data_IF_841173125896
#
_entry.id   IF_841173125896
#
_cell.length_a   1.000
_cell.length_b   1.000
_cell.length_c   1.000
_cell.angle_alpha   90.00
_cell.angle_beta   90.00
_cell.angle_gamma   90.00
#
_symmetry.space_group_name_H-M   'P 1'
#
loop_
_entity.id
_entity.type
_entity.pdbx_description
1 polymer ?
#
# COMPACT_ATOMS: atom_id res chain seq x y z
N UNK A 1 25.55 7.22 -16.08
CA UNK A 1 24.73 8.31 -15.51
C UNK A 1 24.91 9.28 -14.52
N UNK A 2 24.01 10.71 -14.88
CA UNK A 2 24.03 11.92 -14.07
C UNK A 2 24.13 11.70 -12.60
N UNK A 3 24.85 12.41 -11.48
CA UNK A 3 24.85 11.92 -10.72
C UNK A 3 23.35 12.75 -9.70
N UNK A 4 22.50 13.31 -10.58
CA UNK A 4 21.38 13.44 -10.24
C UNK A 4 20.11 12.38 -10.47
N UNK A 5 20.20 11.59 -11.29
CA UNK A 5 19.47 10.47 -11.29
C UNK A 5 19.22 9.26 -10.77
N UNK A 6 20.99 9.51 -10.20
CA UNK A 6 21.17 8.09 -9.17
C UNK A 6 20.67 8.44 -7.69
N UNK A 7 21.12 9.98 -7.53
CA UNK A 7 20.12 10.18 -5.84
C UNK A 7 18.44 10.46 -5.64
N UNK A 8 18.13 10.28 -7.25
CA UNK A 8 16.71 10.35 -6.87
C UNK A 8 16.06 8.64 -6.74
N UNK A 9 17.35 7.60 -7.76
CA UNK A 9 16.63 5.95 -7.35
C UNK A 9 17.18 5.71 -5.67
N UNK A 10 18.14 6.25 -5.14
CA UNK A 10 18.43 6.08 -3.70
C UNK A 10 17.23 6.71 -2.91
N UNK A 11 16.48 7.87 -3.24
CA UNK A 11 15.73 8.59 -2.08
C UNK A 11 14.35 7.31 -2.32
N UNK A 12 13.27 6.95 -3.43
CA UNK A 12 12.86 5.81 -4.08
C UNK A 12 13.21 4.60 -2.99
N UNK A 13 14.34 3.82 -2.97
CA UNK A 13 14.30 2.61 -2.60
C UNK A 13 14.40 3.08 -0.67
N UNK A 14 14.57 4.39 -0.56
CA UNK A 14 14.92 4.43 1.34
C UNK A 14 12.58 4.52 1.54
N UNK A 15 12.60 5.39 0.64
CA UNK A 15 10.63 5.60 0.95
C UNK A 15 10.16 4.40 0.86
N UNK A 16 10.60 3.63 0.06
CA UNK A 16 10.08 1.79 0.16
C UNK A 16 10.12 0.80 1.12
N UNK A 17 11.67 0.95 1.51
CA UNK A 17 11.96 0.28 2.94
C UNK A 17 11.46 0.84 4.01
N UNK A 18 11.23 1.84 3.86
CA UNK A 18 10.63 2.29 5.62
C UNK A 18 9.22 2.12 5.54
N UNK A 19 8.58 2.38 4.70
CA UNK A 19 7.03 2.03 3.84
C UNK A 19 6.91 0.63 4.52
N UNK A 20 7.79 -0.35 4.01
CA UNK A 20 7.56 -1.45 4.04
C UNK A 20 7.96 -2.20 5.79
N UNK A 21 8.86 -1.50 6.47
CA UNK A 21 9.03 -1.49 7.64
C UNK A 21 7.92 -0.91 8.90
N UNK A 22 7.47 0.22 8.33
CA UNK A 22 6.11 0.91 8.66
C UNK A 22 5.06 -0.37 8.66
N UNK A 23 4.71 -0.92 7.73
CA UNK A 23 4.00 -1.84 7.90
C UNK A 23 3.80 -3.05 8.63
N UNK A 24 5.46 -3.58 8.70
CA UNK A 24 5.18 -4.58 9.38
C UNK A 24 5.54 -4.06 10.87
N UNK A 25 5.52 -3.07 11.35
CA UNK A 25 5.77 -2.80 12.73
C UNK A 25 4.47 -2.56 13.39
N UNK A 26 4.23 -2.40 14.86
CA UNK A 26 2.53 -2.97 15.10
C UNK A 26 2.08 -2.06 14.95
N UNK A 27 1.02 -1.76 14.51
CA UNK A 27 -0.36 -0.49 14.40
C UNK A 27 -1.25 -0.90 15.27
N UNK A 28 -1.68 -2.22 16.00
CA UNK A 28 -2.22 -2.03 17.33
C UNK A 28 -1.27 -3.10 18.19
N UNK A 29 -1.39 -2.37 19.88
CA UNK A 29 -1.00 -2.91 20.83
C UNK A 29 -2.12 -2.99 21.89
N UNK A 30 -2.05 -4.45 22.13
CA UNK A 30 -2.53 -5.11 23.57
C UNK A 30 -2.04 -4.64 24.67
N UNK A 31 -2.93 -4.14 25.55
CA UNK A 31 -2.76 -3.41 26.98
C UNK A 31 -2.29 -4.50 27.58
N UNK A 32 -2.87 -5.72 27.93
CA UNK A 32 -2.89 -6.89 28.83
C UNK A 32 -2.03 -8.25 28.42
N UNK A 33 -1.96 -8.26 27.05
CA UNK A 33 -1.19 -9.69 26.30
C UNK A 33 -0.40 -9.26 25.13
N UNK A 34 0.23 -9.60 24.81
CA UNK A 34 1.15 -9.28 23.77
C UNK A 34 0.65 -9.40 22.62
N UNK A 35 -0.32 -9.00 22.81
CA UNK A 35 -1.26 -9.15 21.26
C UNK A 35 -0.80 -7.60 20.37
N UNK A 36 -0.08 -7.94 19.44
CA UNK A 36 0.75 -7.08 18.69
C UNK A 36 -0.05 -7.52 17.22
N UNK A 37 -0.65 -6.29 16.55
CA UNK A 37 -1.07 -6.49 14.75
C UNK A 37 0.00 -5.49 13.92
N UNK A 38 0.69 -6.15 13.33
CA UNK A 38 1.53 -5.16 12.00
C UNK A 38 -0.06 -5.17 10.92
N UNK A 39 0.01 -4.16 9.65
CA UNK A 39 -0.86 -3.64 8.93
C UNK A 39 -1.29 -5.35 8.31
N UNK A 40 -0.62 -6.16 7.76
CA UNK A 40 -0.92 -7.30 7.32
C UNK A 40 -1.60 -8.14 8.40
N UNK A 41 -1.00 -8.75 9.19
CA UNK A 41 -2.27 -8.79 10.38
C UNK A 41 -3.15 -8.82 10.91
N UNK A 42 -3.34 -7.42 11.14
CA UNK A 42 -4.59 -6.71 11.23
C UNK A 42 -5.69 -6.90 9.83
N UNK A 43 -5.29 -6.92 8.45
CA UNK A 43 -6.31 -7.01 7.71
C UNK A 43 -6.71 -8.50 7.44
N UNK A 44 -5.69 -9.59 7.72
CA UNK A 44 -5.89 -11.09 7.78
C UNK A 44 -6.74 -11.31 9.15
N UNK A 45 -6.59 -10.88 9.94
CA UNK A 45 -7.82 -10.53 11.39
C UNK A 45 -9.21 -9.82 11.06
N UNK A 46 -9.49 -8.89 10.75
CA UNK A 46 -10.67 -7.91 9.97
C UNK A 46 -11.17 -8.74 9.02
N UNK A 47 -10.83 -9.76 8.20
CA UNK A 47 -11.18 -10.73 6.89
C UNK A 47 -11.94 -12.04 7.69
N UNK A 48 -11.68 -12.06 8.61
CA UNK A 48 -12.16 -13.35 9.49
C UNK A 48 -13.32 -12.84 10.64
N UNK A 49 -13.35 -11.56 10.74
CA UNK A 49 -14.99 -11.23 11.56
C UNK A 49 -15.58 -11.22 10.96
N UNK A 50 -16.76 -11.89 11.98
CA UNK A 50 -18.29 -12.35 11.40
C UNK A 50 -19.05 -10.73 10.76
N UNK A 51 -18.55 -9.24 11.53
CA UNK A 51 -19.21 -8.18 11.30
C UNK A 51 -19.12 -8.22 9.84
N UNK A 52 -17.71 -7.94 9.41
CA UNK A 52 -16.89 -7.73 8.51
C UNK A 52 -17.42 -8.19 6.97
N UNK A 53 -17.94 -9.57 6.86
CA UNK A 53 -18.53 -10.06 6.60
C UNK A 53 -19.47 -9.98 5.86
N UNK A 54 -20.61 -9.45 6.65
CA UNK A 54 -21.82 -8.84 6.50
C UNK A 54 -22.40 -7.45 6.66
N UNK A 55 -21.28 -6.20 6.69
CA UNK A 55 -21.63 -5.02 6.54
C UNK A 55 -21.20 -4.85 4.62
N UNK A 56 -22.14 -3.47 4.34
CA UNK A 56 -21.66 -2.92 3.03
C UNK A 56 -20.89 -1.87 3.50
N UNK A 57 -19.69 -1.70 2.78
CA UNK A 57 -19.26 -2.57 1.70
C UNK A 57 -18.45 -4.07 2.52
N UNK A 58 -18.47 -5.55 1.75
CA UNK A 58 -18.19 -6.06 2.42
C UNK A 58 -16.54 -6.28 2.52
N UNK A 59 -16.08 -6.87 4.19
CA UNK A 59 -14.67 -6.37 4.13
C UNK A 59 -13.94 -5.31 4.05
N UNK A 60 -14.61 -4.12 3.76
CA UNK A 60 -14.05 -2.98 4.02
C UNK A 60 -12.68 -2.72 4.05
N UNK A 61 -13.13 -3.32 6.04
CA UNK A 61 -11.88 -2.57 7.18
C UNK A 61 -10.11 -3.97 6.30
N UNK A 62 -10.47 -4.27 5.58
CA UNK A 62 -9.43 -5.60 5.45
C UNK A 62 -8.80 -4.55 4.33
N UNK A 63 -9.89 -4.78 3.34
CA UNK A 63 -9.63 -3.85 1.72
C UNK A 63 -8.80 -2.35 2.08
N UNK A 64 -9.05 -1.64 3.21
CA UNK A 64 -8.54 -0.29 3.24
C UNK A 64 -7.04 -0.76 3.92
N UNK A 65 -6.57 -1.54 4.86
CA UNK A 65 -5.79 -1.47 5.40
C UNK A 65 -4.91 -2.26 4.71
N UNK A 66 -5.28 -3.03 3.37
CA UNK A 66 -4.27 -3.57 2.20
C UNK A 66 -3.77 -3.06 1.11
N UNK A 67 -4.85 -1.89 0.69
CA UNK A 67 -4.86 -1.02 0.06
C UNK A 67 -3.70 0.43 -0.12
N UNK A 68 -2.97 0.97 1.12
CA UNK A 68 -1.81 1.26 0.93
C UNK A 68 -0.30 0.81 0.18
N UNK A 69 -0.35 -0.73 0.01
CA UNK A 69 0.55 -1.75 -0.83
C UNK A 69 0.06 -1.02 -1.98
N UNK A 70 -0.61 -1.36 -2.81
CA UNK A 70 -1.10 -0.78 -4.00
C UNK A 70 -0.95 0.63 -4.33
N UNK A 71 -1.46 1.47 -3.27
CA UNK A 71 -0.54 2.67 -3.70
C UNK A 71 0.55 2.82 -3.85
N UNK A 72 1.91 2.16 -2.96
CA UNK A 72 2.67 2.26 -3.25
C UNK A 72 3.37 1.86 -4.51
N UNK A 73 2.71 0.91 -4.90
CA UNK A 73 3.00 0.44 -5.93
C UNK A 73 2.87 0.81 -6.77
N UNK A 74 1.53 1.55 -6.97
CA UNK A 74 1.29 2.85 -8.13
C UNK A 74 2.29 3.81 -8.16
N UNK A 75 2.83 4.48 -6.93
CA UNK A 75 3.49 5.87 -6.94
C UNK A 75 4.98 5.52 -7.33
N UNK A 76 5.65 4.18 -7.35
CA UNK A 76 6.50 3.55 -7.64
C UNK A 76 6.38 3.27 -9.42
N UNK A 77 5.52 3.37 -10.01
CA UNK A 77 5.34 2.92 -11.15
C UNK A 77 5.14 4.00 -12.07
N UNK A 78 4.14 4.86 -11.95
CA UNK A 78 4.19 6.55 -12.04
C UNK A 78 5.45 7.15 -12.17
N UNK A 79 6.29 6.98 -11.19
CA UNK A 79 7.65 7.87 -10.84
C UNK A 79 8.57 6.94 -11.84
N UNK A 80 8.58 5.99 -12.45
CA UNK A 80 9.22 5.33 -13.60
C UNK A 80 9.77 5.90 -14.72
N UNK A 81 10.89 5.94 -15.25
CA UNK A 81 11.13 6.98 -16.76
C UNK A 81 10.67 6.83 -17.69
N UNK A 82 10.41 7.97 -18.04
CA UNK A 82 9.57 7.95 -19.46
C UNK A 82 10.01 6.97 -20.58
N UNK A 83 11.13 6.10 -20.78
CA UNK A 83 11.44 5.37 -22.15
C UNK A 83 11.12 3.65 -21.49
N UNK A 84 10.25 3.26 -21.45
CA UNK A 84 10.12 1.79 -21.27
C UNK A 84 10.87 0.98 -22.07
N UNK A 85 11.60 0.09 -21.60
CA UNK A 85 12.86 -0.77 -22.10
C UNK A 85 14.19 -0.73 -21.99
N UNK A 86 14.71 0.61 -22.62
CA UNK A 86 15.63 1.35 -22.72
C UNK A 86 16.96 1.29 -21.29
N UNK A 87 16.00 1.31 -20.13
CA UNK A 87 17.21 1.86 -19.45
C UNK A 87 16.61 0.74 -18.10
N UNK A 88 17.94 0.36 -17.42
CA UNK A 88 18.05 -0.68 -16.55
C UNK A 88 16.70 -0.44 -15.07
N UNK A 89 16.75 1.21 -15.32
CA UNK A 89 15.85 2.08 -14.15
C UNK A 89 14.14 1.22 -14.34
N UNK A 90 14.18 1.48 -15.38
CA UNK A 90 12.55 1.21 -15.72
C UNK A 90 12.14 -0.35 -14.94
N UNK A 91 13.20 -1.06 -15.76
CA UNK A 91 13.12 -2.59 -15.29
C UNK A 91 12.87 -2.53 -13.61
N UNK A 92 13.77 -1.73 -13.05
CA UNK A 92 13.69 -1.84 -11.52
C UNK A 92 12.78 -1.16 -10.95
N UNK A 93 11.76 -0.08 -11.65
CA UNK A 93 10.85 0.36 -10.94
C UNK A 93 9.57 -0.62 -11.14
N UNK A 94 9.36 -1.39 -12.61
CA UNK A 94 8.62 -2.12 -12.49
C UNK A 94 8.54 -3.66 -12.33
N UNK A 95 9.46 -4.00 -11.46
CA UNK A 95 10.09 -5.22 -10.71
C UNK A 95 9.04 -4.85 -9.32
N UNK A 96 10.03 -4.00 -8.70
CA UNK A 96 9.37 -3.79 -7.39
C UNK A 96 7.80 -3.20 -7.14
N UNK A 97 7.49 -2.52 -8.51
CA UNK A 97 6.12 -1.91 -8.32
C UNK A 97 5.51 -3.78 -8.53
N UNK A 98 5.90 -4.57 -9.00
CA UNK A 98 5.36 -6.02 -9.31
C UNK A 98 5.33 -6.63 -8.09
N UNK A 99 6.47 -6.87 -7.22
CA UNK A 99 6.60 -7.23 -6.19
C UNK A 99 5.66 -6.92 -5.02
N UNK A 100 5.74 -5.69 -4.71
CA UNK A 100 4.50 -5.26 -3.96
C UNK A 100 3.36 -5.40 -4.15
N UNK A 101 2.96 -5.82 -5.43
CA UNK A 101 1.25 -6.38 -5.45
C UNK A 101 1.70 -8.47 -5.18
N UNK A 102 2.77 -8.69 -5.29
CA UNK A 102 2.46 -10.20 -4.82
C UNK A 102 2.33 -10.35 -3.34
N UNK A 103 2.62 -9.47 -2.47
CA UNK A 103 2.18 -9.18 -1.37
C UNK A 103 0.66 -9.29 -1.16
N UNK A 104 -0.10 -8.25 -1.76
CA UNK A 104 -1.48 -8.13 -1.63
C UNK A 104 -2.00 -9.38 -3.20
N UNK A 105 -1.50 -10.51 -3.21
CA UNK A 105 -2.43 -11.13 -3.64
C UNK A 105 -2.53 -12.70 -2.82
N UNK A 106 -3.88 -13.31 -3.27
CA UNK A 106 -4.42 -14.39 -2.32
C UNK A 106 -3.36 -15.24 -2.64
N UNK A 107 -3.11 -16.22 -1.27
CA UNK A 107 -2.29 -17.73 -1.04
C UNK A 107 -2.48 -18.62 -2.12
N UNK A 108 -2.47 -19.65 -2.64
CA UNK A 108 -1.92 -20.57 -3.64
C UNK A 108 -3.11 -21.31 -3.59
N UNK A 109 -3.93 -21.71 -2.93
CA UNK A 109 -5.03 -22.31 -2.54
C UNK A 109 -6.40 -21.79 -2.53
N UNK A 110 -5.95 -20.35 -2.99
CA UNK A 110 -7.19 -19.53 -3.72
C UNK A 110 -7.46 -20.54 -5.16
N UNK A 111 -6.20 -20.48 -5.91
CA UNK A 111 -6.10 -21.95 -7.12
C UNK A 111 -6.74 -23.24 -7.09
N UNK A 112 -6.80 -23.34 -6.32
CA UNK A 112 -7.03 -25.06 -6.08
C UNK A 112 -8.64 -24.94 -5.36
N UNK A 113 -8.49 -24.50 -4.39
CA UNK A 113 -10.01 -25.34 -2.95
C UNK A 113 -10.36 -24.56 -2.66
N UNK A 114 -10.08 -22.93 -2.27
CA UNK A 114 -10.56 -21.59 -1.68
C UNK A 114 -11.27 -20.53 -2.88
N UNK A 115 -11.68 -21.24 -4.07
CA UNK A 115 -11.93 -20.20 -5.12
C UNK A 115 -13.39 -19.32 -4.79
N UNK A 116 -13.86 -19.46 -3.63
CA UNK A 116 -15.05 -18.47 -3.42
C UNK A 116 -14.97 -17.85 -2.18
N UNK A 117 -13.62 -18.11 -1.46
CA UNK A 117 -13.57 -17.21 -0.35
C UNK A 117 -13.44 -15.56 -0.65
N UNK A 118 -14.21 -14.93 0.14
CA UNK A 118 -14.64 -13.66 -0.44
C UNK A 118 -13.36 -13.07 -0.11
N UNK A 119 -11.92 -13.25 1.07
CA UNK A 119 -11.48 -12.37 1.21
C UNK A 119 -10.38 -12.60 0.32
N UNK A 120 -10.18 -13.74 0.24
CA UNK A 120 -9.11 -14.23 -1.35
C UNK A 120 -9.60 -13.52 -2.47
N UNK A 121 -11.16 -13.26 -3.09
CA UNK A 121 -11.46 -12.84 -3.78
C UNK A 121 -11.33 -10.96 -3.97
N UNK A 122 -11.68 -10.54 -2.82
CA UNK A 122 -10.99 -9.29 -2.27
C UNK A 122 -9.66 -8.64 -2.73
N UNK A 123 -8.95 -9.99 -2.31
CA UNK A 123 -7.47 -9.75 -2.50
C UNK A 123 -6.62 -10.31 -3.99
N UNK A 124 -7.48 -11.03 -5.08
CA UNK A 124 -7.22 -10.97 -5.75
C UNK A 124 -7.90 -10.02 -7.01
N UNK A 125 -9.00 -9.27 -6.51
CA UNK A 125 -9.18 -7.79 -7.29
C UNK A 125 -8.13 -6.80 -6.94
N UNK A 126 -8.03 -6.97 -5.78
CA UNK A 126 -6.47 -5.53 -5.37
C UNK A 126 -5.91 -5.91 -5.99
N UNK A 127 -4.69 -6.93 -6.07
CA UNK A 127 -3.87 -7.14 -7.40
C UNK A 127 -4.00 -6.90 -8.41
N UNK A 128 -5.45 -7.49 -9.34
CA UNK A 128 -5.66 -7.12 -10.50
C UNK A 128 -5.75 -5.62 -10.59
N UNK A 129 -6.45 -5.11 -10.22
CA UNK A 129 -6.39 -3.51 -10.10
C UNK A 129 -5.31 -2.68 -9.77
N UNK A 130 -4.39 -3.65 -9.25
CA UNK A 130 -2.69 -2.98 -8.93
C UNK A 130 -2.26 -3.28 -10.25
N UNK A 131 -2.11 -4.45 -10.58
CA UNK A 131 -1.71 -4.94 -12.24
C UNK A 131 -1.90 -3.39 -12.97
N UNK A 132 -3.01 -3.15 -13.29
CA UNK A 132 -4.04 -2.10 -14.09
C UNK A 132 -3.11 -0.94 -14.09
N UNK A 133 -3.07 -0.31 -12.61
CA UNK A 133 -2.53 1.02 -12.42
C UNK A 133 -0.94 0.61 -12.61
N UNK A 134 -0.50 -0.08 -12.41
CA UNK A 134 1.16 -0.34 -12.18
C UNK A 134 1.53 -0.41 -14.23
N UNK A 135 0.54 -0.98 -14.88
CA UNK A 135 1.10 -0.83 -16.40
C UNK A 135 0.46 0.44 -16.69
N UNK A 136 -0.59 0.91 -16.57
CA UNK A 136 -0.78 2.68 -17.23
C UNK A 136 0.87 3.24 -16.71
N UNK A 137 0.97 3.40 -15.10
CA UNK A 137 1.96 3.97 -14.67
C UNK A 137 3.50 3.64 -15.79
N UNK A 138 3.59 2.61 -16.10
CA UNK A 138 4.80 2.33 -16.44
C UNK A 138 4.89 2.60 -17.96
N UNK A 139 3.93 2.31 -18.86
CA UNK A 139 3.57 2.77 -20.03
C UNK A 139 3.68 4.00 -20.44
N UNK A 140 3.71 5.02 -19.21
CA UNK A 140 4.21 6.61 -19.63
C UNK A 140 2.50 6.95 -19.95
N UNK A 141 1.57 6.03 -19.95
CA UNK A 141 -0.02 7.08 -21.52
C UNK A 141 -0.59 8.35 -20.22
N UNK A 142 -0.16 8.37 -19.08
CA UNK A 142 -0.79 9.68 -17.98
C UNK A 142 0.85 10.64 -18.18
N UNK A 143 2.17 10.43 -18.88
CA UNK A 143 2.90 10.99 -18.67
C UNK A 143 3.34 12.85 -17.91
N UNK A 144 2.47 12.98 -18.79
CA UNK A 144 2.11 14.74 -18.31
C UNK A 144 1.64 15.13 -16.78
N UNK A 145 0.53 14.07 -16.55
CA UNK A 145 0.07 14.55 -15.38
C UNK A 145 0.29 13.39 -14.20
N UNK A 146 1.36 12.34 -14.54
CA UNK A 146 1.69 11.51 -13.68
C UNK A 146 2.43 12.01 -12.56
N UNK A 147 2.55 13.34 -12.17
CA UNK A 147 3.32 13.70 -10.72
C UNK A 147 1.98 14.25 -10.22
N UNK A 148 0.68 14.39 -10.38
CA UNK A 148 -0.16 14.96 -9.52
C UNK A 148 -1.11 13.76 -9.63
N UNK A 149 -1.05 12.95 -10.35
CA UNK A 149 -1.48 11.72 -10.52
C UNK A 149 -0.88 10.69 -8.91
N UNK A 150 0.48 10.53 -9.06
CA UNK A 150 0.86 9.63 -8.14
C UNK A 150 0.57 10.78 -6.77
N UNK A 151 1.14 12.25 -6.44
CA UNK A 151 0.39 12.97 -5.24
C UNK A 151 -0.93 12.48 -5.01
N UNK A 152 -1.83 12.66 -5.77
CA UNK A 152 -3.07 12.22 -5.67
C UNK A 152 -3.31 10.45 -5.03
N UNK A 153 -2.26 9.98 -5.22
CA UNK A 153 -2.50 8.40 -4.78
C UNK A 153 -1.94 8.07 -3.50
N UNK A 154 -1.00 8.74 -3.63
CA UNK A 154 -0.29 9.17 -1.75
C UNK A 154 -1.44 9.53 -1.09
N UNK A 155 -2.14 10.51 -1.59
CA UNK A 155 -2.99 10.97 -0.39
C UNK A 155 -4.20 9.92 -0.34
N UNK A 156 -4.63 9.20 -1.66
CA UNK A 156 -5.48 8.04 -1.21
C UNK A 156 -5.00 7.22 -0.06
N UNK A 157 -3.24 6.42 -0.48
CA UNK A 157 -2.86 5.35 0.79
C UNK A 157 -2.81 6.27 2.65
N UNK A 158 -2.67 7.67 2.45
CA UNK A 158 -3.08 8.13 3.78
C UNK A 158 -4.60 8.07 4.32
N UNK A 159 -6.01 8.36 3.83
CA UNK A 159 -6.56 8.26 4.16
C UNK A 159 -7.00 6.76 4.16
N UNK A 160 -6.68 5.54 3.37
CA UNK A 160 -7.26 4.47 3.28
C UNK A 160 -6.57 3.62 4.78
N UNK A 161 -4.84 4.25 5.21
CA UNK A 161 -4.30 3.85 6.27
C UNK A 161 -5.24 4.00 7.28
N UNK A 162 -5.82 5.64 7.49
CA UNK A 162 -5.93 6.05 8.59
C UNK A 162 -7.54 5.36 8.99
N UNK A 163 -8.21 5.29 7.94
CA UNK A 163 -9.73 4.63 8.03
C UNK A 163 -10.01 3.31 8.05
N UNK A 164 -8.52 2.71 7.56
CA UNK A 164 -8.69 1.03 8.04
C UNK A 164 -8.83 1.02 9.11
N UNK A 165 -7.49 1.55 9.64
CA UNK A 165 -7.10 1.36 11.31
C UNK A 165 -8.24 2.52 12.27
N UNK A 166 -9.21 2.89 11.80
CA UNK A 166 -9.95 3.20 12.65
C UNK A 166 -11.42 2.56 12.92
N UNK A 167 -11.06 1.79 11.59
CA UNK A 167 -12.67 0.41 11.22
C UNK A 167 -11.60 -0.94 12.29
N UNK A 168 -10.94 -1.30 12.15
CA UNK A 168 -10.18 -2.44 12.79
C UNK A 168 -10.01 -1.93 14.41
N UNK A 169 -9.75 -0.65 14.72
CA UNK A 169 -10.15 -0.40 16.37
C UNK A 169 -11.08 -0.22 17.04
N UNK A 170 -12.50 0.16 15.97
CA UNK A 170 -13.73 -0.35 16.37
C UNK A 170 -14.16 -1.94 16.25
N UNK A 171 -13.92 -2.53 15.46
CA UNK A 171 -13.53 -3.56 15.49
C UNK A 171 -13.38 -5.04 16.57
N UNK A 172 -12.07 -4.20 17.29
CA UNK A 172 -11.42 -4.95 18.72
C UNK A 172 -12.16 -4.38 19.42
N UNK A 173 -13.02 -3.40 19.58
CA UNK A 173 -13.84 -3.24 20.66
C UNK A 173 -14.71 -4.13 20.70
N UNK A 174 -15.43 -4.31 19.91
CA UNK A 174 -16.73 -5.42 19.85
C UNK A 174 -15.87 -6.51 20.88
N UNK A 175 -15.18 -7.61 20.39
CA UNK A 175 -14.83 -8.35 21.33
C UNK A 175 -14.17 -7.50 22.89
N UNK A 176 -14.13 -6.32 23.23
CA UNK A 176 -13.87 -5.79 24.86
C UNK A 176 -12.23 -5.77 24.64
N UNK A 177 -11.62 -6.06 23.71
CA UNK A 177 -10.24 -5.73 23.79
C UNK A 177 -9.56 -4.64 23.79
N UNK A 178 -8.73 -4.10 24.89
CA UNK A 178 -8.20 -3.08 25.08
C UNK A 178 -6.82 -2.32 24.10
N UNK A 179 -7.11 -1.82 23.32
CA UNK A 179 -5.86 -1.42 22.48
C UNK A 179 -5.20 -0.14 22.34
N UNK A 180 -4.07 0.13 22.00
CA UNK A 180 -3.66 1.28 21.75
C UNK A 180 -3.20 1.37 20.51
N UNK A 181 -2.74 2.52 19.84
CA UNK A 181 -2.22 3.04 18.56
C UNK A 181 -0.95 2.39 18.74
N UNK A 182 -0.42 1.47 17.78
CA UNK A 182 1.20 1.53 17.88
C UNK A 182 1.66 2.14 16.74
N UNK A 183 3.23 2.37 16.64
CA UNK A 183 3.73 3.69 16.18
C UNK A 183 4.10 2.70 14.41
N UNK A 184 3.65 1.81 13.79
CA UNK A 184 3.48 1.72 12.75
C UNK A 184 2.48 2.23 11.94
N UNK A 185 1.70 2.45 12.29
CA UNK A 185 0.76 3.80 11.83
C UNK A 185 0.68 4.90 11.32
N UNK A 186 1.58 5.46 12.46
CA UNK A 186 2.22 6.43 12.02
C UNK A 186 3.67 7.07 11.57
N UNK A 187 4.18 6.19 11.60
CA UNK A 187 5.51 6.30 10.82
C UNK A 187 5.07 5.55 9.04
N UNK A 188 3.94 4.44 8.92
CA UNK A 188 3.32 4.22 7.47
C UNK A 188 2.59 5.75 6.44
N UNK A 189 1.94 6.64 7.65
CA UNK A 189 1.07 7.58 7.16
C UNK A 189 2.28 8.75 7.10
N UNK A 190 3.34 8.93 8.13
CA UNK A 190 4.28 9.68 7.79
C UNK A 190 5.24 9.60 6.63
N UNK A 191 5.61 8.43 6.28
CA UNK A 191 6.34 7.66 4.98
C UNK A 191 5.76 8.41 3.77
N UNK A 192 4.19 8.36 3.95
CA UNK A 192 2.92 8.55 2.68
C UNK A 192 3.45 10.09 2.41
N UNK A 193 3.58 10.86 3.58
CA UNK A 193 3.50 12.37 3.64
C UNK A 193 4.66 13.13 3.07
N UNK A 194 5.63 12.06 3.62
CA UNK A 194 7.42 12.39 3.14
C UNK A 194 7.09 12.54 1.33
N UNK A 195 6.68 11.44 0.94
CA UNK A 195 6.61 10.85 -0.33
C UNK A 195 5.60 11.61 -1.12
N UNK A 196 5.14 12.76 -0.50
CA UNK A 196 3.57 13.78 -1.27
C UNK A 196 5.14 14.71 -0.72
N UNK A 197 5.51 15.50 -0.13
CA UNK A 197 6.63 16.62 -0.15
C UNK A 197 7.44 16.56 -1.02
N UNK A 198 8.07 15.15 -1.39
CA UNK A 198 9.47 14.94 -2.06
C UNK A 198 9.19 15.13 -3.57
N UNK A 199 7.70 14.78 -3.89
CA UNK A 199 7.22 14.81 -4.84
C UNK A 199 6.58 16.01 -5.79
N UNK A 200 6.37 17.13 -4.29
CA UNK A 200 5.89 18.44 -4.60
C UNK A 200 6.51 19.84 -4.85
N UNK A 201 8.14 19.51 -4.25
CA UNK A 201 9.49 19.49 -4.91
C UNK A 201 9.86 19.65 -5.76
N UNK A 202 9.96 18.16 -5.98
CA UNK A 202 10.13 18.45 -7.70
C UNK A 202 8.90 18.95 -8.72
N UNK A 203 7.67 18.63 -8.52
CA UNK A 203 7.35 19.41 -9.26
C UNK A 203 7.69 21.22 -9.32
N UNK A 204 7.65 21.87 -8.50
CA UNK A 204 8.33 23.19 -8.45
C UNK A 204 9.42 23.61 -9.50
N UNK A 205 10.43 22.45 -9.32
CA UNK A 205 11.47 22.90 -9.97
C UNK A 205 11.91 21.99 -11.51
N UNK A 206 10.58 21.36 -11.98
CA UNK A 206 10.38 21.23 -13.37
C UNK A 206 9.60 22.82 -14.34
N UNK A 207 8.81 23.47 -13.43
CA UNK A 207 8.33 25.01 -13.61
C UNK A 207 9.69 26.13 -13.58
#
# INVERSE_FOLDING_TARGET
MTAKKQSSLVIWIIFILFTLIAYTLPWVVGGGVSLTFGAFDLAEWASLHPATRVMSPILLTSFLLRFPLVCLSWIIAFNAPPYPFKSGNWWFYGLISFVLLIFSTPPLEFLTTNRDDINYLQQAGLSFIGLIGCGIGLAGILKPYRLYIAIAITFMGIIASIWGMILAYSLLLEFQISVSTGIGIIACVGMFIFMAGYMWRESKRRH
#
